data_IF_472807403164
#
_entry.id   IF_472807403164
#
_cell.length_a   1.000
_cell.length_b   1.000
_cell.length_c   1.000
_cell.angle_alpha   90.00
_cell.angle_beta   90.00
_cell.angle_gamma   90.00
#
_symmetry.space_group_name_H-M   'P 1'
#
loop_
_entity.id
_entity.type
_entity.pdbx_description
1 polymer ?
#
# COMPACT_ATOMS: atom_id res chain seq x y z
N UNK A 1 16.60 10.23 6.96
CA UNK A 1 15.91 9.48 5.60
C UNK A 1 15.19 8.16 5.65
N UNK A 2 13.79 8.36 5.98
CA UNK A 2 13.61 6.84 6.62
C UNK A 2 13.46 5.36 5.29
N UNK A 3 14.61 4.82 5.00
CA UNK A 3 14.06 3.99 4.01
C UNK A 3 12.76 3.43 4.16
N UNK A 4 12.01 3.45 3.06
CA UNK A 4 10.57 2.57 2.98
C UNK A 4 10.52 1.07 3.16
N UNK A 5 9.37 0.84 3.36
CA UNK A 5 9.94 -0.90 3.23
C UNK A 5 10.32 -1.25 1.76
N UNK A 6 11.52 -2.07 1.66
CA UNK A 6 11.87 -3.21 0.52
C UNK A 6 11.13 -4.23 -0.33
N UNK A 7 11.06 -4.79 0.88
CA UNK A 7 9.91 -6.15 0.55
C UNK A 7 8.61 -6.33 1.11
N UNK A 8 8.04 -7.03 0.87
CA UNK A 8 6.68 -7.68 1.43
C UNK A 8 6.92 -8.32 2.95
N UNK A 9 7.69 -8.73 3.69
CA UNK A 9 7.94 -8.97 4.81
C UNK A 9 8.12 -7.60 5.60
N UNK A 10 8.65 -6.52 5.09
CA UNK A 10 9.03 -5.66 5.87
C UNK A 10 7.08 -5.03 5.66
N UNK A 11 6.64 -4.58 4.62
CA UNK A 11 5.65 -4.13 4.40
C UNK A 11 4.47 -4.87 5.21
N UNK A 12 4.08 -5.64 5.73
CA UNK A 12 3.75 -6.79 6.10
C UNK A 12 3.83 -6.62 7.68
N UNK A 13 4.93 -6.50 8.02
CA UNK A 13 5.30 -6.41 9.77
C UNK A 13 5.19 -4.54 10.13
N UNK A 14 5.30 -3.76 9.06
CA UNK A 14 4.83 -2.49 9.48
C UNK A 14 2.69 -2.22 9.60
N UNK A 15 2.30 -3.33 8.74
CA UNK A 15 0.99 -3.02 8.41
C UNK A 15 0.46 -3.83 9.18
N UNK A 16 0.95 -5.04 9.38
CA UNK A 16 0.04 -5.53 10.45
C UNK A 16 0.18 -5.09 12.21
N UNK A 17 0.80 -4.25 11.96
CA UNK A 17 1.36 -3.75 13.66
C UNK A 17 0.78 -2.65 13.74
N UNK A 18 -0.20 -1.91 12.63
CA UNK A 18 -0.57 -0.87 12.52
C UNK A 18 -1.76 -0.78 13.35
N UNK A 19 -2.02 -1.55 14.21
CA UNK A 19 -3.56 -1.54 14.81
C UNK A 19 -2.67 -1.38 16.79
N UNK A 20 -1.69 -1.92 16.76
CA UNK A 20 -1.18 -2.67 17.85
C UNK A 20 -0.22 -1.15 18.61
N UNK A 21 0.50 -0.66 17.37
CA UNK A 21 1.89 0.62 17.43
C UNK A 21 1.31 1.42 16.68
N UNK A 22 1.57 2.85 17.48
CA UNK A 22 1.55 3.95 16.60
C UNK A 22 2.08 4.25 15.08
N UNK A 23 3.33 3.80 16.10
CA UNK A 23 4.62 4.23 14.65
C UNK A 23 4.30 3.54 13.67
N UNK A 24 4.15 2.23 14.23
CA UNK A 24 4.11 1.69 12.76
C UNK A 24 2.84 1.82 12.02
N UNK A 25 1.54 2.20 12.77
CA UNK A 25 0.28 2.77 12.32
C UNK A 25 0.86 3.97 11.25
N UNK A 26 1.58 4.79 11.28
CA UNK A 26 2.01 6.17 10.67
C UNK A 26 2.87 5.64 9.66
N UNK A 27 4.08 4.80 9.55
CA UNK A 27 5.11 3.89 8.86
C UNK A 27 4.09 3.65 7.70
N UNK A 28 3.06 2.63 7.98
CA UNK A 28 2.26 2.10 7.18
C UNK A 28 1.71 2.92 6.38
N UNK A 29 0.75 3.88 7.07
CA UNK A 29 -0.22 4.86 6.42
C UNK A 29 0.67 6.02 5.47
N UNK A 30 1.77 6.51 6.16
CA UNK A 30 3.02 7.31 5.18
C UNK A 30 3.57 6.42 4.18
N UNK A 31 3.60 5.79 3.71
CA UNK A 31 4.42 4.50 2.57
C UNK A 31 3.00 4.34 1.86
N UNK A 32 2.05 4.01 2.29
CA UNK A 32 0.85 3.57 1.61
C UNK A 32 0.24 4.91 0.80
N UNK A 33 0.09 5.99 1.29
CA UNK A 33 -0.29 7.10 1.36
C UNK A 33 0.33 7.57 -0.08
N UNK A 34 1.87 7.63 0.00
CA UNK A 34 2.75 8.23 -0.28
C UNK A 34 2.98 7.42 -1.69
N UNK A 35 2.77 6.43 -2.10
CA UNK A 35 2.83 5.55 -2.76
C UNK A 35 1.34 5.48 -3.79
N UNK A 36 0.24 6.05 -3.38
CA UNK A 36 -0.82 6.48 -4.06
C UNK A 36 -0.68 7.81 -4.89
N UNK A 37 -0.32 8.80 -3.96
CA UNK A 37 0.07 10.27 -4.37
C UNK A 37 1.07 9.83 -5.54
N UNK A 38 2.02 9.49 -5.53
CA UNK A 38 2.57 9.40 -6.38
C UNK A 38 2.54 8.56 -7.65
N UNK A 39 1.63 7.51 -7.64
CA UNK A 39 1.08 6.65 -8.63
C UNK A 39 0.00 7.39 -9.65
N UNK A 40 -0.98 8.21 -8.70
CA UNK A 40 -2.05 9.47 -9.34
C UNK A 40 -1.38 10.49 -9.67
N UNK A 41 -0.14 10.68 -9.14
CA UNK A 41 0.76 11.97 -10.06
C UNK A 41 1.03 11.72 -11.53
N UNK A 42 1.67 10.43 -11.32
CA UNK A 42 2.59 10.20 -12.88
C UNK A 42 0.79 9.26 -13.59
N UNK A 43 -0.37 9.16 -13.14
CA UNK A 43 -0.58 8.42 -14.10
C UNK A 43 -1.66 9.71 -14.60
N UNK A 44 -1.92 11.03 -14.18
CA UNK A 44 -2.77 11.78 -14.17
C UNK A 44 -1.56 12.60 -15.14
N UNK A 45 -0.29 13.00 -15.14
CA UNK A 45 0.11 13.38 -16.13
C UNK A 45 0.72 12.52 -17.43
N UNK A 46 0.00 11.05 -17.52
CA UNK A 46 0.35 10.50 -18.43
C UNK A 46 -1.29 10.33 -19.58
N UNK A 47 -1.96 9.71 -18.76
CA UNK A 47 -3.76 9.41 -18.93
C UNK A 47 -4.61 10.84 -18.96
N UNK A 48 -4.38 11.46 -18.39
CA UNK A 48 -5.38 12.85 -17.91
C UNK A 48 -6.03 12.39 -16.13
N UNK A 49 -5.91 11.11 -15.98
CA UNK A 49 -6.80 10.72 -14.96
C UNK A 49 -6.19 9.79 -13.84
N UNK A 50 -6.53 9.76 -12.20
CA UNK A 50 -5.61 8.59 -11.20
C UNK A 50 -6.04 7.61 -11.69
N UNK A 51 -4.72 6.89 -11.06
CA UNK A 51 -4.53 5.32 -11.35
C UNK A 51 -5.33 4.95 -10.26
N UNK A 52 -5.58 5.15 -9.03
CA UNK A 52 -5.97 4.75 -8.00
C UNK A 52 -7.41 5.70 -7.36
N UNK A 53 -8.88 5.19 -7.13
CA UNK A 53 -9.67 6.27 -6.53
C UNK A 53 -10.25 5.41 -5.05
N UNK A 54 -9.27 5.63 -4.07
CA UNK A 54 -8.98 5.15 -3.10
C UNK A 54 -9.95 5.91 -1.92
N UNK A 55 -11.73 6.33 -1.53
CA UNK A 55 -11.94 6.49 -0.68
C UNK A 55 -11.26 6.93 0.57
N UNK A 56 -11.91 8.21 1.57
CA UNK A 56 -11.45 7.64 3.12
C UNK A 56 -11.78 5.99 4.17
N UNK A 57 -12.61 5.25 3.02
CA UNK A 57 -13.01 4.12 4.23
C UNK A 57 -12.53 3.01 3.62
N UNK A 58 -11.77 3.00 2.11
CA UNK A 58 -10.64 2.38 1.78
C UNK A 58 -9.31 2.69 1.78
N UNK A 59 -8.74 3.94 2.78
CA UNK A 59 -7.92 4.20 3.22
C UNK A 59 -7.63 3.72 4.69
N UNK A 60 -8.85 3.37 5.50
CA UNK A 60 -9.24 2.82 6.81
C UNK A 60 -8.65 1.27 6.63
N UNK A 61 -9.22 1.03 5.50
CA UNK A 61 -8.57 -0.63 5.43
C UNK A 61 -7.57 -1.10 4.36
N UNK A 62 -6.68 -0.55 3.98
CA UNK A 62 -5.35 -1.07 3.55
C UNK A 62 -4.25 -1.44 4.35
N UNK A 63 -4.00 -0.95 5.77
CA UNK A 63 -3.13 -1.46 6.19
C UNK A 63 -3.84 -2.97 6.49
N UNK A 64 -4.61 -3.43 6.97
CA UNK A 64 -5.51 -4.89 7.17
C UNK A 64 -5.51 -5.64 5.87
N UNK A 65 -5.33 -5.08 4.80
CA UNK A 65 -5.90 -5.54 3.38
C UNK A 65 -4.62 -6.16 2.99
N UNK A 66 -3.49 -5.25 3.41
CA UNK A 66 -2.16 -5.77 3.22
C UNK A 66 -1.35 -6.55 3.56
N UNK A 67 -1.59 -6.55 4.87
CA UNK A 67 -1.51 -7.63 6.44
C UNK A 67 -2.05 -9.39 5.94
N UNK A 68 -3.41 -9.25 5.60
CA UNK A 68 -3.78 -10.08 5.13
C UNK A 68 -3.55 -11.09 3.54
N UNK A 69 -3.39 -9.79 2.67
CA UNK A 69 -2.77 -10.89 1.04
C UNK A 69 -1.40 -10.98 1.45
N UNK A 70 -0.70 -10.86 2.49
CA UNK A 70 0.19 -11.31 2.70
C UNK A 70 0.62 -12.64 3.19
N UNK A 71 0.09 -12.31 3.70
CA UNK A 71 -0.98 -13.68 5.02
C UNK A 71 -1.00 -14.89 4.05
N UNK A 72 -2.06 -14.45 3.45
CA UNK A 72 -2.94 -15.52 2.32
C UNK A 72 -1.65 -15.53 1.28
N UNK A 73 -0.64 -15.01 0.90
CA UNK A 73 0.17 -15.24 0.11
C UNK A 73 1.84 -14.88 0.19
N UNK A 74 2.05 -15.89 1.01
CA UNK A 74 3.35 -16.25 1.38
C UNK A 74 4.38 -15.30 0.66
N UNK A 75 4.45 -16.08 -1.05
CA UNK A 75 5.42 -15.73 -2.08
C UNK A 75 5.36 -14.25 -2.16
N UNK A 76 4.31 -13.56 -1.84
CA UNK A 76 4.45 -12.18 -1.91
C UNK A 76 5.39 -11.45 -0.94
N UNK A 77 5.57 -11.92 0.40
CA UNK A 77 6.67 -11.29 1.30
C UNK A 77 8.13 -11.07 0.53
N UNK A 78 8.44 -11.77 -0.27
CA UNK A 78 9.64 -11.63 -0.86
C UNK A 78 9.75 -10.49 -1.78
N UNK A 79 8.58 -10.29 -2.74
CA UNK A 79 8.47 -9.39 -3.82
C UNK A 79 8.79 -7.71 -3.08
N UNK A 80 8.85 -6.77 -4.09
CA UNK A 80 9.21 -5.68 -3.85
C UNK A 80 8.23 -5.01 -3.07
N UNK A 81 8.11 -4.12 -2.23
CA UNK A 81 7.23 -3.54 -1.88
C UNK A 81 5.85 -2.95 -2.13
N UNK A 82 6.31 -2.20 -3.25
CA UNK A 82 5.45 -1.31 -4.29
C UNK A 82 4.96 -2.11 -5.40
N UNK A 83 5.49 -3.28 -5.80
CA UNK A 83 4.54 -4.15 -7.10
C UNK A 83 3.83 -4.90 -6.11
N UNK A 84 3.51 -5.06 -4.82
CA UNK A 84 2.76 -5.73 -3.86
C UNK A 84 1.65 -4.53 -3.50
N UNK A 85 1.86 -3.09 -3.29
CA UNK A 85 0.52 -2.03 -3.69
C UNK A 85 0.48 -1.91 -5.01
N UNK A 86 0.77 -1.98 -5.69
CA UNK A 86 0.47 -1.79 -7.36
C UNK A 86 -0.75 -2.64 -7.56
N UNK A 87 -0.25 -3.95 -7.79
CA UNK A 87 -1.06 -5.19 -7.11
C UNK A 87 -2.44 -5.39 -6.89
N UNK A 88 -2.46 -4.71 -5.30
CA UNK A 88 -3.50 -5.23 -4.25
C UNK A 88 -4.24 -3.37 -4.93
N UNK A 89 -3.95 -2.28 -4.83
CA UNK A 89 -4.41 -1.36 -5.26
C UNK A 89 -5.41 -1.16 -6.25
N UNK A 90 -4.55 -1.68 -7.47
CA UNK A 90 -5.06 -2.13 -9.09
C UNK A 90 -6.58 -2.67 -9.17
N UNK A 91 -6.27 -4.52 -7.83
CA UNK A 91 -7.55 -5.12 -8.33
C UNK A 91 -9.07 -4.51 -7.09
N UNK A 92 -8.60 -3.97 -6.19
CA UNK A 92 -9.47 -3.05 -4.60
C UNK A 92 -9.70 -1.73 -5.50
N UNK A 93 -8.53 -0.59 -6.02
CA UNK A 93 -8.85 0.69 -5.73
C UNK A 93 -8.52 1.22 -7.08
N UNK A 94 -8.88 0.05 -8.51
CA UNK A 94 -8.69 1.31 -9.87
C UNK A 94 -9.90 2.04 -10.06
N UNK A 95 -9.38 3.00 -10.64
CA UNK A 95 -10.27 4.12 -11.27
C UNK A 95 -11.34 3.55 -12.32
N UNK A 96 -12.46 3.33 -12.09
CA UNK A 96 -13.53 3.43 -13.20
C UNK A 96 -13.52 3.78 -14.04
#
# INVERSE_FOLDING_TARGET
>A
MAAGPQDGTTLMGMCNGADKVRSLAVMCHSYTSGYVEAANFYAIKQRGKPLFCINEEGKKMIPLLIASRIKAQPELAKEPASAILHILFSQNFACK
#
